data_IF_531657464842
#
_entry.id   IF_531657464842
#
_cell.length_a   1.000
_cell.length_b   1.000
_cell.length_c   1.000
_cell.angle_alpha   90.00
_cell.angle_beta   90.00
_cell.angle_gamma   90.00
#
_symmetry.space_group_name_H-M   'P 1'
#
loop_
_entity.id
_entity.type
_entity.pdbx_description
1 polymer ?
#
# COMPACT_ATOMS: atom_id res chain seq x y z
N UNK A 1 -24.74 14.04 -11.96
CA UNK A 1 -23.78 14.83 -12.62
C UNK A 1 -22.42 14.17 -13.08
N UNK A 2 -22.40 14.03 -14.71
CA UNK A 2 -21.98 13.03 -15.20
C UNK A 2 -20.21 13.45 -15.04
N UNK A 3 -19.69 11.88 -14.64
CA UNK A 3 -18.01 12.05 -14.21
C UNK A 3 -17.38 12.01 -15.83
N UNK A 4 -16.55 12.89 -15.81
CA UNK A 4 -15.23 13.49 -16.86
C UNK A 4 -14.54 11.93 -16.94
N UNK A 5 -14.44 10.94 -17.37
CA UNK A 5 -13.42 9.67 -17.50
C UNK A 5 -12.61 10.69 -18.93
N UNK A 6 -11.34 11.15 -18.80
CA UNK A 6 -10.33 10.82 -19.15
C UNK A 6 -9.65 9.73 -19.15
N UNK A 7 -10.39 9.04 -20.33
CA UNK A 7 -8.84 7.64 -20.81
C UNK A 7 -8.20 7.84 -22.12
N UNK A 8 -6.77 8.90 -21.23
CA UNK A 8 -5.83 8.81 -21.96
C UNK A 8 -5.18 7.41 -22.31
N UNK A 9 -5.64 7.01 -23.47
CA UNK A 9 -5.49 5.95 -24.18
C UNK A 9 -4.25 5.86 -24.99
N UNK A 10 -3.21 5.16 -24.77
CA UNK A 10 -1.30 5.48 -25.36
C UNK A 10 -1.65 4.99 -26.45
N UNK A 11 -1.72 5.68 -27.49
CA UNK A 11 -1.21 4.96 -28.91
C UNK A 11 -0.03 5.07 -29.31
N UNK A 12 1.26 3.82 -28.96
CA UNK A 12 2.33 4.22 -29.20
C UNK A 12 3.27 5.17 -28.70
N UNK A 13 2.57 5.59 -27.23
CA UNK A 13 3.38 6.23 -26.45
C UNK A 13 3.87 7.88 -26.95
N UNK A 14 2.58 8.75 -27.80
CA UNK A 14 2.69 9.84 -28.36
C UNK A 14 1.48 10.75 -27.89
N UNK A 15 1.38 11.78 -27.05
CA UNK A 15 0.09 12.28 -26.91
C UNK A 15 0.05 13.30 -28.42
N UNK A 16 -1.33 12.93 -28.64
CA UNK A 16 -1.44 13.72 -30.27
C UNK A 16 -2.84 14.25 -29.47
N UNK A 17 -2.00 15.74 -29.60
CA UNK A 17 -3.30 17.21 -29.55
C UNK A 17 -4.12 16.62 -30.67
N UNK A 18 -5.35 17.16 -30.60
CA UNK A 18 -6.65 16.91 -31.08
C UNK A 18 -6.99 18.96 -31.66
N UNK A 19 -6.77 19.17 -32.35
CA UNK A 19 -7.87 20.75 -32.38
C UNK A 19 -9.26 20.54 -32.30
N UNK A 20 -10.43 20.80 -31.68
CA UNK A 20 -11.37 20.01 -31.47
C UNK A 20 -12.63 20.99 -32.48
N UNK A 21 -13.31 20.33 -33.74
CA UNK A 21 -14.07 20.66 -34.85
C UNK A 21 -15.01 21.00 -34.38
N UNK A 22 -15.88 21.84 -34.51
CA UNK A 22 -17.67 21.70 -34.53
C UNK A 22 -18.26 21.32 -36.01
N UNK A 23 -19.21 20.61 -35.60
CA UNK A 23 -20.05 20.04 -36.42
C UNK A 23 -21.03 21.29 -36.65
N UNK A 24 -22.10 20.91 -38.06
CA UNK A 24 -22.82 22.15 -39.07
C UNK A 24 -23.73 22.49 -38.10
N UNK A 25 -24.00 22.19 -36.85
CA UNK A 25 -25.11 22.28 -35.98
C UNK A 25 -24.03 23.37 -34.97
N UNK A 26 -23.21 23.95 -35.09
CA UNK A 26 -22.52 24.71 -34.29
C UNK A 26 -21.28 24.32 -32.95
N UNK A 27 -22.00 22.83 -32.31
CA UNK A 27 -21.36 22.22 -31.49
C UNK A 27 -20.02 21.66 -31.94
N UNK A 28 -19.34 21.65 -30.52
CA UNK A 28 -18.38 20.40 -30.76
C UNK A 28 -18.87 18.85 -31.05
N UNK A 29 -17.62 18.54 -32.05
CA UNK A 29 -17.85 17.00 -32.61
C UNK A 29 -17.05 16.28 -31.92
N UNK A 30 -18.05 14.88 -31.79
CA UNK A 30 -17.41 13.92 -30.75
C UNK A 30 -15.95 13.41 -31.90
N UNK A 31 -15.29 12.39 -31.29
CA UNK A 31 -14.13 11.81 -31.67
C UNK A 31 -14.19 9.91 -31.39
N UNK A 32 -14.57 9.61 -32.57
CA UNK A 32 -14.38 8.12 -32.33
C UNK A 32 -13.47 7.31 -33.19
N UNK A 33 -12.67 6.58 -32.77
CA UNK A 33 -12.11 5.35 -33.73
C UNK A 33 -12.79 4.68 -34.78
N UNK A 34 -12.62 4.51 -35.91
CA UNK A 34 -12.87 3.51 -37.05
C UNK A 34 -13.18 1.98 -36.68
N UNK A 35 -13.85 1.19 -36.57
CA UNK A 35 -13.91 -0.41 -36.43
C UNK A 35 -14.14 -0.95 -37.64
N UNK A 36 -14.83 0.13 -39.05
CA UNK A 36 -14.56 -0.61 -40.23
C UNK A 36 -13.01 -1.33 -40.42
N UNK A 37 -13.58 -2.32 -41.31
CA UNK A 37 -12.63 -3.27 -41.57
C UNK A 37 -11.73 -2.53 -43.19
N UNK A 38 -12.38 -1.70 -43.86
CA UNK A 38 -11.74 -0.76 -44.86
C UNK A 38 -10.68 0.30 -43.99
N UNK A 39 -11.06 0.84 -42.70
CA UNK A 39 -10.20 1.83 -42.48
C UNK A 39 -10.23 1.86 -40.74
N UNK A 40 -9.63 0.47 -40.33
CA UNK A 40 -9.23 -0.06 -38.83
C UNK A 40 -8.63 1.41 -38.56
N UNK A 41 -8.85 1.42 -36.84
CA UNK A 41 -7.92 2.52 -36.28
C UNK A 41 -8.06 4.09 -36.81
N UNK A 42 -8.51 4.24 -38.03
CA UNK A 42 -8.44 5.84 -38.13
C UNK A 42 -9.52 6.91 -37.12
N UNK A 43 -9.21 7.97 -36.95
CA UNK A 43 -9.84 8.37 -36.27
C UNK A 43 -10.74 9.75 -36.68
N UNK A 44 -11.81 9.63 -36.62
CA UNK A 44 -12.99 10.77 -37.31
C UNK A 44 -14.01 11.17 -36.22
N UNK A 45 -14.51 12.48 -37.00
CA UNK A 45 -15.33 13.59 -36.38
C UNK A 45 -16.56 13.10 -36.67
N UNK A 46 -17.73 12.92 -35.67
CA UNK A 46 -19.10 13.27 -36.10
C UNK A 46 -19.86 13.57 -34.96
N UNK A 47 -21.49 14.17 -35.56
CA UNK A 47 -21.88 15.09 -34.93
C UNK A 47 -22.29 14.06 -33.42
N UNK A 48 -22.16 14.17 -32.53
CA UNK A 48 -22.84 13.82 -31.16
C UNK A 48 -24.26 13.44 -30.64
N UNK A 49 -25.00 14.48 -31.14
CA UNK A 49 -26.56 15.00 -30.82
C UNK A 49 -26.98 14.08 -32.23
N UNK A 50 -26.25 13.53 -33.11
CA UNK A 50 -27.06 13.23 -34.33
C UNK A 50 -28.06 13.83 -35.29
N UNK A 51 -28.18 14.91 -34.89
CA UNK A 51 -28.47 16.41 -35.64
C UNK A 51 -28.46 16.31 -36.95
N UNK A 52 -27.46 16.45 -37.17
CA UNK A 52 -26.67 16.65 -38.87
C UNK A 52 -25.49 15.35 -39.19
N UNK A 53 -25.54 15.11 -40.35
CA UNK A 53 -24.76 14.37 -40.93
C UNK A 53 -23.42 14.77 -41.21
N UNK A 54 -22.83 15.32 -40.50
CA UNK A 54 -21.43 15.34 -39.94
C UNK A 54 -20.62 14.67 -39.85
N UNK A 55 -19.56 14.10 -40.75
CA UNK A 55 -18.55 13.37 -40.71
C UNK A 55 -17.28 13.57 -41.35
N UNK A 56 -15.81 13.46 -40.95
CA UNK A 56 -14.78 13.83 -41.46
C UNK A 56 -14.08 12.97 -40.96
N UNK A 57 -13.21 12.55 -41.78
CA UNK A 57 -11.93 11.82 -41.25
C UNK A 57 -11.06 12.87 -40.26
N UNK A 58 -9.99 12.81 -39.72
CA UNK A 58 -9.12 13.55 -39.17
C UNK A 58 -7.61 13.52 -40.21
N UNK A 59 -7.57 14.82 -40.86
CA UNK A 59 -6.06 14.62 -41.61
C UNK A 59 -5.09 15.10 -40.90
N UNK A 60 -3.68 14.41 -40.90
CA UNK A 60 -3.03 14.77 -39.89
C UNK A 60 -2.47 16.24 -40.22
N UNK A 61 -3.26 17.12 -39.36
CA UNK A 61 -2.18 18.96 -39.95
C UNK A 61 -0.80 18.29 -39.94
N UNK A 62 -0.21 18.84 -41.51
CA UNK A 62 1.30 18.58 -41.13
C UNK A 62 2.02 19.84 -40.68
N UNK A 63 1.64 20.84 -39.42
CA UNK A 63 1.90 21.55 -38.72
C UNK A 63 2.14 21.40 -37.22
N UNK A 64 1.75 20.24 -36.54
CA UNK A 64 1.40 20.39 -35.35
C UNK A 64 2.32 19.35 -34.43
N UNK A 65 3.65 19.16 -34.62
CA UNK A 65 4.01 18.29 -33.87
C UNK A 65 5.43 19.08 -33.04
N UNK A 66 5.60 20.15 -32.79
CA UNK A 66 6.82 20.63 -32.14
C UNK A 66 7.00 20.10 -30.68
N UNK A 67 8.43 19.18 -31.35
CA UNK A 67 8.52 18.06 -30.62
C UNK A 67 9.46 19.12 -29.50
N UNK A 68 10.47 20.14 -30.10
CA UNK A 68 10.88 20.64 -28.58
C UNK A 68 10.30 21.27 -27.53
N UNK A 69 8.69 21.67 -27.91
CA UNK A 69 7.78 22.43 -26.58
C UNK A 69 7.15 21.24 -25.93
N UNK A 70 6.94 20.26 -26.56
CA UNK A 70 6.36 19.15 -25.94
C UNK A 70 7.71 18.76 -25.13
N UNK A 71 9.56 18.08 -25.08
CA UNK A 71 9.89 17.62 -24.50
C UNK A 71 10.66 18.74 -23.20
N UNK A 72 10.19 20.05 -23.28
CA UNK A 72 10.45 21.51 -22.95
C UNK A 72 9.39 21.56 -21.99
N UNK A 73 8.22 21.02 -22.04
CA UNK A 73 6.52 21.20 -21.23
C UNK A 73 6.95 19.71 -20.47
N UNK A 74 7.35 18.51 -20.47
CA UNK A 74 7.56 17.15 -19.73
C UNK A 74 9.19 17.90 -19.09
N UNK A 75 10.13 18.33 -19.21
CA UNK A 75 11.72 18.82 -18.44
C UNK A 75 10.88 19.54 -17.31
N UNK A 76 10.16 20.34 -17.99
CA UNK A 76 9.43 21.31 -16.42
C UNK A 76 8.57 20.77 -15.46
N UNK A 77 7.79 19.99 -15.60
CA UNK A 77 7.18 19.01 -14.88
C UNK A 77 7.84 17.99 -14.20
N UNK A 78 9.48 17.79 -14.29
CA UNK A 78 10.38 17.02 -14.13
C UNK A 78 11.30 17.82 -13.19
N UNK A 79 11.50 19.23 -13.48
CA UNK A 79 11.97 20.22 -12.64
C UNK A 79 11.10 20.84 -11.18
N UNK A 80 10.45 20.33 -11.45
CA UNK A 80 9.41 20.72 -10.07
C UNK A 80 10.07 19.64 -8.98
N UNK A 81 10.95 20.00 -8.50
CA UNK A 81 11.65 19.57 -7.84
C UNK A 81 11.28 19.08 -6.24
N UNK A 82 9.75 19.25 -5.97
CA UNK A 82 9.33 18.61 -5.23
C UNK A 82 8.91 17.12 -4.85
N UNK A 83 8.80 16.94 -6.60
CA UNK A 83 8.84 14.96 -7.02
C UNK A 83 10.20 14.56 -6.54
N UNK A 84 11.05 14.95 -6.37
CA UNK A 84 12.47 14.02 -6.49
C UNK A 84 12.81 14.24 -4.98
N UNK A 85 12.54 15.08 -4.56
CA UNK A 85 12.30 14.81 -2.85
C UNK A 85 11.51 14.10 -2.18
N UNK A 86 10.14 13.76 -2.60
CA UNK A 86 9.46 13.16 -2.50
C UNK A 86 9.91 11.33 -2.89
N UNK A 87 10.43 11.01 -4.10
CA UNK A 87 10.64 10.09 -4.52
C UNK A 87 12.20 9.51 -3.36
N UNK A 88 13.37 10.48 -3.13
CA UNK A 88 14.45 10.22 -2.43
C UNK A 88 14.02 9.77 -0.75
N UNK A 89 13.07 10.29 -0.31
CA UNK A 89 12.27 10.46 0.83
C UNK A 89 11.89 8.45 0.53
N UNK A 90 11.05 8.51 0.13
CA UNK A 90 10.24 7.43 -0.07
C UNK A 90 11.17 6.09 -0.04
N UNK A 91 12.70 6.29 -0.83
CA UNK A 91 13.83 5.72 -1.39
C UNK A 91 14.25 5.26 0.18
N UNK A 92 14.61 6.37 0.46
CA UNK A 92 15.26 6.02 2.16
C UNK A 92 14.44 5.06 2.95
N UNK A 93 12.96 5.73 3.26
CA UNK A 93 12.01 4.66 3.85
C UNK A 93 12.19 3.02 3.37
N UNK A 94 12.42 3.32 2.43
CA UNK A 94 11.92 1.67 1.53
C UNK A 94 13.67 1.00 2.00
N UNK A 95 14.29 1.83 1.77
CA UNK A 95 15.91 1.14 2.40
C UNK A 95 16.12 0.24 4.04
N UNK A 96 15.10 1.18 4.72
CA UNK A 96 15.15 1.17 5.92
C UNK A 96 14.23 -0.07 6.29
N UNK A 97 13.58 -0.13 5.48
CA UNK A 97 12.36 -1.02 5.74
C UNK A 97 12.79 -2.54 5.47
N UNK A 98 14.21 -2.55 4.07
CA UNK A 98 14.45 -3.76 4.06
C UNK A 98 16.10 -4.30 4.76
N UNK A 99 16.87 -3.37 5.59
CA UNK A 99 17.50 -3.55 5.93
C UNK A 99 16.35 -4.29 8.02
N UNK A 100 15.19 -4.01 8.35
CA UNK A 100 14.59 -4.57 8.48
C UNK A 100 14.53 -5.47 8.61
N UNK A 101 14.13 -6.17 7.29
CA UNK A 101 13.67 -7.37 6.66
C UNK A 101 14.86 -8.60 6.48
N UNK A 102 16.13 -7.70 6.48
CA UNK A 102 17.23 -8.32 6.57
C UNK A 102 18.11 -9.12 8.03
N UNK A 103 17.60 -8.58 9.00
CA UNK A 103 17.70 -8.34 10.22
C UNK A 103 17.04 -9.61 11.08
N UNK A 104 15.25 -9.95 10.03
CA UNK A 104 14.64 -10.53 10.42
C UNK A 104 14.41 -11.92 9.55
N UNK A 105 15.05 -11.81 8.68
CA UNK A 105 15.56 -13.31 7.99
C UNK A 105 17.04 -14.21 8.68
N UNK A 106 17.93 -13.24 8.64
CA UNK A 106 18.75 -14.29 9.60
C UNK A 106 18.60 -14.91 10.62
N UNK A 107 17.74 -14.10 11.92
CA UNK A 107 17.02 -14.76 12.61
C UNK A 107 16.21 -15.79 12.47
N UNK A 108 15.79 -16.06 11.62
CA UNK A 108 14.65 -17.08 11.04
C UNK A 108 15.67 -18.36 10.88
N UNK A 109 16.72 -17.96 9.94
CA UNK A 109 18.00 -19.00 9.59
C UNK A 109 18.58 -19.35 10.78
N UNK A 110 18.58 -18.33 11.86
CA UNK A 110 18.95 -18.95 12.98
C UNK A 110 18.31 -19.99 14.11
N UNK A 111 17.42 -19.30 13.62
CA UNK A 111 16.21 -20.81 14.69
C UNK A 111 16.37 -22.14 13.81
N UNK A 112 15.59 -21.66 12.10
CA UNK A 112 15.93 -22.64 12.06
C UNK A 112 17.37 -23.89 12.00
N UNK A 113 18.36 -23.52 12.46
CA UNK A 113 19.70 -24.10 12.56
C UNK A 113 19.31 -24.91 13.84
N UNK A 114 19.05 -23.97 14.64
CA UNK A 114 18.86 -24.48 16.68
C UNK A 114 17.74 -25.81 16.24
N UNK A 115 16.43 -25.65 15.34
CA UNK A 115 15.25 -26.43 15.49
C UNK A 115 15.98 -27.82 14.82
N UNK A 116 16.80 -28.02 13.58
CA UNK A 116 17.55 -29.35 13.24
C UNK A 116 18.26 -29.35 14.00
N UNK A 117 19.05 -28.88 14.70
CA UNK A 117 19.69 -29.32 16.13
C UNK A 117 19.12 -30.16 17.22
N UNK A 118 17.83 -29.74 17.50
CA UNK A 118 16.88 -29.84 18.66
C UNK A 118 16.95 -31.67 17.93
N UNK A 119 16.09 -31.57 16.44
CA UNK A 119 15.59 -32.68 16.03
C UNK A 119 16.43 -33.70 16.26
N UNK A 120 17.71 -33.85 15.73
CA UNK A 120 18.94 -33.97 15.76
C UNK A 120 19.53 -34.96 17.08
N UNK A 121 19.52 -34.10 17.94
CA UNK A 121 19.14 -34.83 19.55
C UNK A 121 18.09 -35.66 19.79
N UNK A 122 16.89 -35.00 19.51
CA UNK A 122 15.64 -36.35 19.99
C UNK A 122 16.04 -37.30 18.77
N UNK A 123 16.46 -37.55 17.87
CA UNK A 123 16.02 -39.18 17.42
C UNK A 123 17.60 -39.46 18.05
N UNK A 124 18.45 -39.06 18.50
CA UNK A 124 19.59 -39.57 19.03
C UNK A 124 18.99 -40.26 20.26
N UNK A 125 18.03 -39.98 21.05
CA UNK A 125 17.91 -40.14 22.35
C UNK A 125 17.31 -41.14 22.31
N UNK A 126 15.96 -40.98 20.76
CA UNK A 126 15.31 -41.96 20.77
C UNK A 126 15.86 -43.81 20.19
N UNK A 127 16.99 -43.22 19.38
CA UNK A 127 17.93 -44.33 19.05
C UNK A 127 18.64 -45.04 20.42
N UNK A 128 18.45 -44.19 21.12
CA UNK A 128 20.08 -44.84 22.07
C UNK A 128 18.81 -45.18 23.21
N UNK A 129 17.88 -44.84 23.60
CA UNK A 129 16.34 -45.68 24.10
C UNK A 129 15.95 -47.21 23.92
N UNK A 130 15.92 -46.99 22.71
CA UNK A 130 15.62 -48.41 22.02
C UNK A 130 16.83 -49.58 22.07
N UNK A 131 17.97 -48.98 21.61
CA UNK A 131 18.96 -49.90 22.16
C UNK A 131 19.27 -50.55 23.59
N UNK A 132 19.18 -49.16 24.63
CA UNK A 132 18.59 -49.90 26.20
C UNK A 132 17.35 -50.81 26.08
N UNK A 133 16.56 -50.60 25.88
CA UNK A 133 15.24 -51.30 25.66
C UNK A 133 14.99 -52.66 25.29
N UNK A 134 16.20 -52.96 24.29
CA UNK A 134 16.49 -54.20 23.73
C UNK A 134 17.60 -55.29 24.50
N UNK A 135 18.14 -54.36 25.59
CA UNK A 135 19.33 -55.30 26.01
C UNK A 135 19.11 -54.84 27.70
N UNK A 136 17.97 -53.97 28.45
CA UNK A 136 17.62 -54.37 29.86
C UNK A 136 16.14 -54.84 29.64
N UNK A 137 15.70 -56.57 29.70
CA UNK A 137 14.93 -57.28 30.17
C UNK A 137 14.89 -56.67 31.73
N UNK A 138 14.84 -55.28 32.25
CA UNK A 138 15.29 -54.27 33.26
C UNK A 138 13.56 -54.31 33.79
N UNK A 139 13.75 -54.75 35.41
CA UNK A 139 12.73 -54.53 36.16
C UNK A 139 11.42 -53.37 36.13
N UNK A 140 10.01 -53.63 36.30
CA UNK A 140 9.49 -53.15 35.93
C UNK A 140 9.55 -51.68 36.71
N UNK A 141 10.15 -51.46 37.92
CA UNK A 141 10.55 -50.12 38.85
C UNK A 141 11.56 -49.31 37.70
N UNK A 142 12.43 -49.61 36.81
CA UNK A 142 13.19 -48.51 36.29
C UNK A 142 12.35 -47.55 35.45
N UNK A 143 11.21 -48.47 34.68
CA UNK A 143 10.18 -47.79 33.98
C UNK A 143 9.30 -46.89 34.51
N UNK A 144 9.01 -47.18 35.76
CA UNK A 144 8.25 -46.12 36.71
C UNK A 144 9.17 -44.94 37.09
N UNK A 145 9.90 -44.87 37.55
CA UNK A 145 11.24 -43.95 37.65
C UNK A 145 11.35 -42.66 36.26
N UNK A 146 11.58 -43.39 35.07
CA UNK A 146 11.54 -42.94 34.65
C UNK A 146 10.46 -42.09 33.68
N UNK A 147 9.44 -43.02 34.33
CA UNK A 147 8.44 -41.77 33.89
C UNK A 147 8.13 -40.59 34.76
N UNK A 148 8.05 -40.96 35.84
CA UNK A 148 7.98 -40.06 36.76
C UNK A 148 8.64 -39.00 36.35
N UNK A 149 10.15 -39.63 36.24
CA UNK A 149 10.89 -38.07 35.61
C UNK A 149 10.45 -37.22 34.80
N UNK A 150 10.03 -38.04 33.46
CA UNK A 150 9.37 -37.17 32.45
C UNK A 150 8.15 -36.32 32.72
N UNK A 151 7.16 -37.34 33.44
CA UNK A 151 6.33 -36.05 34.18
C UNK A 151 6.72 -34.87 34.94
N UNK A 152 7.54 -34.84 35.43
CA UNK A 152 8.34 -33.56 36.06
C UNK A 152 8.90 -32.81 35.19
N UNK A 153 10.09 -33.41 34.39
CA UNK A 153 10.41 -32.05 33.58
C UNK A 153 9.33 -31.90 32.18
N UNK A 154 7.77 -32.47 31.78
CA UNK A 154 7.15 -31.85 31.64
C UNK A 154 6.69 -30.73 31.78
N UNK A 155 6.50 -31.10 33.36
CA UNK A 155 5.61 -29.76 34.28
C UNK A 155 6.10 -28.77 34.61
N UNK A 156 7.75 -29.07 34.48
CA UNK A 156 8.47 -27.87 34.79
C UNK A 156 8.73 -26.84 33.35
N UNK A 157 8.40 -27.47 32.16
CA UNK A 157 8.24 -26.90 30.93
C UNK A 157 7.23 -26.32 30.61
N UNK A 158 6.33 -26.84 31.12
CA UNK A 158 4.49 -26.22 31.04
C UNK A 158 4.40 -25.44 31.59
N UNK A 159 4.96 -24.56 32.84
CA UNK A 159 5.01 -23.80 33.68
C UNK A 159 6.08 -22.63 33.25
N UNK A 160 6.85 -23.30 32.67
CA UNK A 160 7.64 -22.01 31.56
C UNK A 160 7.51 -21.67 30.66
N UNK A 161 7.01 -22.31 29.82
CA UNK A 161 5.73 -21.95 28.66
C UNK A 161 4.80 -21.00 28.99
N UNK A 162 3.82 -21.15 30.16
CA UNK A 162 2.66 -20.72 30.94
C UNK A 162 3.50 -18.80 31.29
N UNK A 163 4.89 -18.57 31.86
CA UNK A 163 4.87 -17.29 32.24
C UNK A 163 5.94 -16.88 31.18
N UNK A 164 6.02 -17.30 29.77
CA UNK A 164 6.66 -16.47 29.28
C UNK A 164 5.16 -16.39 28.32
N UNK A 165 4.27 -17.24 27.91
CA UNK A 165 3.19 -16.36 27.28
C UNK A 165 2.03 -15.35 28.06
N UNK A 166 2.41 -15.42 29.77
CA UNK A 166 1.79 -14.21 30.37
C UNK A 166 2.95 -13.16 30.03
N UNK A 167 4.48 -13.07 30.11
CA UNK A 167 4.89 -12.01 29.62
C UNK A 167 4.65 -11.42 28.00
N UNK A 168 4.29 -12.53 27.54
CA UNK A 168 4.18 -11.85 25.83
C UNK A 168 3.10 -11.39 25.84
N UNK A 169 1.72 -11.73 26.53
CA UNK A 169 0.23 -10.97 26.96
C UNK A 169 0.63 -9.33 27.73
N UNK A 170 1.62 -9.28 28.65
CA UNK A 170 1.77 -8.55 28.98
C UNK A 170 2.79 -7.45 28.31
N UNK A 171 3.28 -7.69 27.50
CA UNK A 171 3.72 -6.85 26.55
C UNK A 171 2.89 -6.30 25.39
N UNK A 172 2.30 -7.41 25.36
CA UNK A 172 1.15 -6.52 24.17
C UNK A 172 0.15 -5.81 24.42
N UNK A 173 -0.35 -5.76 25.81
CA UNK A 173 -1.03 -4.73 26.62
C UNK A 173 -0.27 -3.84 26.83
N UNK A 174 1.04 -3.37 26.80
CA UNK A 174 1.86 -2.32 27.03
C UNK A 174 2.04 -1.39 25.95
N UNK A 175 2.14 -2.37 24.51
CA UNK A 175 1.99 -2.04 23.47
C UNK A 175 0.66 -1.42 22.70
N UNK A 176 0.04 -1.90 23.28
CA UNK A 176 -1.63 -1.38 23.05
C UNK A 176 -2.06 0.43 24.05
N UNK A 177 -1.44 -0.04 25.27
CA UNK A 177 -1.58 1.07 26.01
C UNK A 177 -0.76 2.47 25.04
N UNK A 178 0.66 1.83 24.78
CA UNK A 178 1.21 2.87 24.19
C UNK A 178 0.79 3.45 23.10
N UNK A 179 0.17 2.53 22.07
CA UNK A 179 -0.37 2.86 20.78
C UNK A 179 -1.80 4.15 21.24
N UNK A 180 -2.49 3.36 22.18
CA UNK A 180 -4.03 4.60 22.53
C UNK A 180 -3.38 5.38 22.84
N UNK A 181 -2.46 5.82 23.79
CA UNK A 181 -2.25 7.00 24.33
C UNK A 181 -1.42 7.72 23.27
N UNK A 182 -0.30 7.47 22.36
CA UNK A 182 -0.40 8.67 21.06
C UNK A 182 -1.61 8.76 20.08
N UNK A 183 -2.32 7.65 20.30
CA UNK A 183 -3.66 8.11 19.24
C UNK A 183 -4.15 8.71 20.48
N UNK A 184 -4.59 9.30 21.29
CA UNK A 184 -5.02 10.27 22.37
C UNK A 184 -4.55 11.47 22.07
N UNK A 185 -3.30 11.26 21.92
CA UNK A 185 -1.98 13.02 21.75
C UNK A 185 -2.13 13.58 20.88
N UNK A 186 -2.45 12.82 19.66
CA UNK A 186 -2.71 13.04 18.36
C UNK A 186 -4.09 13.84 18.07
N UNK A 187 -5.25 13.55 18.56
CA UNK A 187 -6.61 13.61 18.81
C UNK A 187 -6.68 14.90 19.42
N UNK A 188 -5.97 15.07 21.14
CA UNK A 188 -5.41 16.22 21.58
C UNK A 188 -5.54 17.65 21.10
N UNK A 189 -3.95 17.21 20.08
CA UNK A 189 -3.39 18.31 19.75
C UNK A 189 -3.79 18.57 18.41
N UNK A 190 -4.91 17.83 17.33
CA UNK A 190 -5.83 18.79 16.44
C UNK A 190 -7.00 19.35 17.34
N UNK A 191 -7.61 19.00 18.54
CA UNK A 191 -8.62 19.79 19.08
C UNK A 191 -7.88 20.91 19.53
N UNK A 192 -6.53 21.33 19.88
CA UNK A 192 -6.32 22.68 20.39
C UNK A 192 -5.95 23.57 19.47
N UNK A 193 -5.36 23.29 18.51
CA UNK A 193 -5.42 23.67 17.29
C UNK A 193 -6.35 24.40 16.26
N UNK A 194 -7.36 23.72 16.29
CA UNK A 194 -8.53 24.43 16.09
C UNK A 194 -9.38 25.48 16.65
N UNK A 195 -8.99 25.85 18.22
CA UNK A 195 -9.40 26.71 19.31
C UNK A 195 -8.62 28.26 19.11
N UNK A 196 -7.69 28.08 18.49
CA UNK A 196 -6.94 29.37 18.35
C UNK A 196 -6.47 29.58 16.50
N UNK A 197 -7.19 30.77 16.37
CA UNK A 197 -7.90 31.69 15.12
C UNK A 197 -8.81 31.72 15.17
N UNK A 198 -9.96 32.70 14.68
CA UNK A 198 -9.30 33.90 14.17
C UNK A 198 -10.42 35.36 14.57
N UNK A 199 -9.54 36.47 14.88
CA UNK A 199 -10.04 37.53 15.02
C UNK A 199 -10.56 38.01 13.79
N UNK A 200 -11.39 38.50 13.55
CA UNK A 200 -12.17 39.21 12.87
C UNK A 200 -11.52 39.41 11.44
N UNK A 201 -12.12 38.76 10.26
CA UNK A 201 -11.63 38.97 8.73
C UNK A 201 -12.75 38.42 7.64
N UNK A 202 -13.26 39.18 7.13
CA UNK A 202 -14.44 39.09 6.13
C UNK A 202 -14.32 37.96 5.63
N UNK A 203 -15.47 37.73 5.06
CA UNK A 203 -15.71 36.11 4.35
C UNK A 203 -15.45 36.18 3.07
N UNK A 204 -14.62 35.48 2.79
CA UNK A 204 -14.24 34.98 1.35
C UNK A 204 -14.13 33.63 1.41
N UNK A 205 -15.15 33.25 0.69
CA UNK A 205 -15.71 31.85 0.27
C UNK A 205 -14.73 30.45 0.08
N UNK A 206 -14.86 29.44 0.96
CA UNK A 206 -14.80 28.38 0.54
C UNK A 206 -12.92 28.10 -0.03
N UNK A 207 -12.42 27.24 0.85
CA UNK A 207 -11.57 26.60 0.69
C UNK A 207 -10.29 25.92 1.59
N UNK A 208 -10.37 26.64 2.90
CA UNK A 208 -9.65 25.81 4.23
C UNK A 208 -9.94 24.59 4.73
N UNK A 209 -10.81 24.06 4.42
CA UNK A 209 -11.03 22.98 5.56
C UNK A 209 -10.30 21.33 4.93
N UNK A 210 -9.45 21.50 4.25
CA UNK A 210 -8.48 20.32 3.30
C UNK A 210 -7.29 19.99 3.45
N UNK A 211 -6.92 20.99 3.96
CA UNK A 211 -5.26 20.58 4.25
C UNK A 211 -5.11 20.10 5.92
N UNK A 212 -5.76 19.78 6.69
CA UNK A 212 -4.80 19.17 8.26
C UNK A 212 -4.63 17.90 8.38
N UNK A 213 -5.47 17.28 7.09
CA UNK A 213 -5.38 15.35 7.19
C UNK A 213 -4.09 14.98 6.88
N UNK A 214 -3.41 15.54 5.93
CA UNK A 214 -2.32 14.72 5.05
C UNK A 214 -0.85 14.35 6.12
N UNK A 215 -0.85 14.96 7.15
CA UNK A 215 0.52 15.46 8.13
C UNK A 215 0.66 14.00 9.07
N UNK A 216 -0.64 13.30 9.04
CA UNK A 216 -0.74 11.70 9.63
C UNK A 216 -0.31 10.51 9.37
N UNK A 217 -0.67 10.72 7.47
CA UNK A 217 -0.23 9.11 7.10
C UNK A 217 -1.74 8.17 7.30
N UNK A 218 -3.30 9.25 7.60
CA UNK A 218 -4.61 8.88 7.72
C UNK A 218 -5.32 8.99 6.75
N UNK A 219 -6.42 7.70 6.11
CA UNK A 219 -6.61 8.14 5.22
C UNK A 219 -7.80 9.65 4.99
N UNK A 220 -7.21 10.57 4.05
CA UNK A 220 -8.20 11.71 4.04
C UNK A 220 -9.53 11.51 3.63
N UNK A 221 -10.20 12.34 4.58
CA UNK A 221 -11.62 12.10 4.33
C UNK A 221 -12.14 13.40 3.80
N UNK A 222 -12.59 13.43 2.63
CA UNK A 222 -13.76 14.64 1.71
C UNK A 222 -14.76 14.33 2.22
N UNK A 223 -15.86 15.49 2.90
CA UNK A 223 -16.99 15.90 3.11
C UNK A 223 -17.56 16.59 2.00
N UNK A 224 -18.04 16.17 0.68
CA UNK A 224 -18.29 16.77 -0.31
C UNK A 224 -20.02 16.32 -0.55
N UNK A 225 -21.38 17.45 -0.17
CA UNK A 225 -22.39 16.93 -0.08
C UNK A 225 -23.25 15.89 0.18
N UNK A 226 -22.84 15.55 1.83
CA UNK A 226 -23.26 14.56 2.64
C UNK A 226 -23.38 12.98 2.26
N UNK A 227 -22.25 12.90 1.57
CA UNK A 227 -21.59 11.41 1.49
C UNK A 227 -19.95 11.24 1.97
N UNK A 228 -19.59 10.48 2.76
CA UNK A 228 -18.37 10.55 3.07
C UNK A 228 -18.02 9.49 2.18
N UNK A 229 -16.66 9.34 1.66
CA UNK A 229 -15.85 8.27 0.94
C UNK A 229 -14.53 8.36 1.63
N UNK A 230 -14.29 6.88 2.19
CA UNK A 230 -12.58 6.81 2.21
C UNK A 230 -11.79 6.66 0.78
N UNK A 231 -11.08 6.96 0.33
CA UNK A 231 -9.49 6.92 -0.44
C UNK A 231 -8.57 6.56 0.38
N UNK A 232 -8.09 5.11 0.11
CA UNK A 232 -7.10 4.24 0.73
C UNK A 232 -6.07 4.93 -0.06
#
# INVERSE_FOLDING_TARGET
MEATSSSAFSINGRIIKFKNKKCNCGIKAAVKISESPNNPNKLYFFCDRGKCKFYRFKEPDNEEFNQAEYIESILERFESGDNFQRLEQEMTVLNARLMKLEMVWERVQHLESLHARIHNLETNIHGRMHHLESKEGSSRLTWAVNIALFCITMAIIAVKMKALLLQAVKMKAVLFQSVKMKVLLLWLGCKQSLHTTVPDLPPLGGLYGSLFLCVLGLPSWTVRGGRIKCSV
#
